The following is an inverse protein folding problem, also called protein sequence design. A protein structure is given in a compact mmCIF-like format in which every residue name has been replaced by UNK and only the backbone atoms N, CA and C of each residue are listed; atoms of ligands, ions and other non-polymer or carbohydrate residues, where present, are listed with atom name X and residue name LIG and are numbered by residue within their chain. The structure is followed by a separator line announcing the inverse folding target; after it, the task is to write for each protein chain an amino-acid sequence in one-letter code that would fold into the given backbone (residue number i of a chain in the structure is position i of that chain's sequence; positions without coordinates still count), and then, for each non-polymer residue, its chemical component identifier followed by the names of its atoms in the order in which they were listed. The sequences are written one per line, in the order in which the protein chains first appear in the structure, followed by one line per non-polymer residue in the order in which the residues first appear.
data_IF_058843111204
#
_entry.id   IF_058843111204
#
_cell.length_a   1.000
_cell.length_b   1.000
_cell.length_c   1.000
_cell.angle_alpha   90.00
_cell.angle_beta   90.00
_cell.angle_gamma   90.00
#
_symmetry.space_group_name_H-M   'P 1'
#
loop_
_entity.id
_entity.type
_entity.pdbx_description
1 polymer ?
#
# COMPACT_ATOMS: atom_id res chain seq x y z
N UNK A 1 -1.13 -25.25 -13.31
CA UNK A 1 -2.69 -25.35 -14.27
C UNK A 1 -3.05 -23.66 -14.76
N UNK A 2 -3.34 -23.35 -16.15
CA UNK A 2 -4.09 -22.39 -16.26
C UNK A 2 -5.41 -22.55 -15.94
N UNK A 3 -5.98 -21.69 -15.01
CA UNK A 3 -7.38 -21.64 -14.46
C UNK A 3 -8.23 -21.27 -15.53
N UNK A 4 -9.17 -22.20 -16.30
CA UNK A 4 -10.06 -21.53 -17.20
C UNK A 4 -10.94 -20.50 -17.48
N UNK A 5 -10.49 -19.43 -18.73
CA UNK A 5 -11.03 -18.12 -18.28
C UNK A 5 -12.64 -18.04 -17.90
N UNK A 6 -13.56 -18.83 -17.58
CA UNK A 6 -14.82 -19.27 -17.00
C UNK A 6 -14.34 -19.29 -15.86
N UNK A 7 -13.95 -20.47 -15.15
CA UNK A 7 -13.41 -19.74 -13.75
C UNK A 7 -12.91 -18.96 -12.97
N UNK A 8 -12.20 -18.36 -13.85
CA UNK A 8 -11.31 -16.62 -13.33
C UNK A 8 -12.68 -15.97 -12.91
N UNK A 9 -13.30 -15.85 -14.31
CA UNK A 9 -14.76 -14.94 -13.78
C UNK A 9 -15.60 -14.97 -12.38
N UNK A 10 -15.68 -16.36 -12.94
CA UNK A 10 -16.77 -16.52 -11.66
C UNK A 10 -15.57 -16.33 -9.97
N UNK A 11 -14.76 -16.43 -9.86
CA UNK A 11 -14.00 -16.00 -9.12
C UNK A 11 -14.30 -14.61 -8.45
N UNK A 12 -13.83 -13.93 -9.95
CA UNK A 12 -14.31 -12.32 -9.52
C UNK A 12 -15.67 -11.62 -8.83
N UNK A 13 -16.61 -12.44 -9.75
CA UNK A 13 -18.24 -12.26 -9.18
C UNK A 13 -18.26 -12.53 -8.22
N UNK A 14 -17.67 -13.75 -7.36
CA UNK A 14 -18.44 -13.70 -5.87
C UNK A 14 -17.15 -12.86 -5.19
N UNK A 15 -16.22 -12.87 -5.21
CA UNK A 15 -15.42 -11.12 -4.85
C UNK A 15 -16.15 -10.29 -4.55
N UNK A 16 -16.52 -9.75 -6.03
CA UNK A 16 -17.04 -8.48 -5.72
C UNK A 16 -18.90 -8.66 -4.81
N UNK A 17 -19.48 -9.80 -5.00
CA UNK A 17 -20.50 -10.05 -4.31
C UNK A 17 -20.54 -9.98 -2.72
N UNK A 18 -18.69 -10.40 -2.41
CA UNK A 18 -18.44 -10.47 -1.11
C UNK A 18 -17.74 -9.44 -0.15
N UNK A 19 -16.87 -8.85 -0.98
CA UNK A 19 -16.16 -7.34 -1.13
C UNK A 19 -16.98 -5.82 -0.94
N UNK A 20 -17.86 -6.14 -1.89
CA UNK A 20 -18.85 -5.07 -2.57
C UNK A 20 -20.14 -5.03 -1.64
N UNK A 21 -20.60 -4.08 -0.43
CA UNK A 21 -21.52 -3.97 0.27
C UNK A 21 -22.93 -3.77 -1.01
N UNK A 22 -22.23 -2.60 -2.50
CA UNK A 22 -23.02 -2.24 -3.39
C UNK A 22 -23.98 -3.37 -3.97
N UNK A 23 -22.78 -4.07 -4.37
CA UNK A 23 -23.07 -5.35 -5.63
C UNK A 23 -24.40 -6.16 -4.94
N UNK A 24 -25.46 -5.58 -5.83
CA UNK A 24 -26.63 -6.75 -5.87
C UNK A 24 -26.67 -7.99 -6.74
N UNK A 25 -26.24 -7.91 -7.57
CA UNK A 25 -26.39 -8.97 -8.62
C UNK A 25 -24.83 -9.35 -9.48
N UNK A 26 -24.81 -11.33 -9.68
CA UNK A 26 -23.72 -11.26 -10.54
C UNK A 26 -23.80 -10.94 -12.01
N UNK A 27 -24.76 -10.42 -12.50
CA UNK A 27 -25.14 -9.54 -13.84
C UNK A 27 -24.58 -7.96 -13.69
N UNK A 28 -25.02 -7.52 -12.80
CA UNK A 28 -24.85 -5.91 -12.71
C UNK A 28 -22.40 -6.13 -12.24
N UNK A 29 -22.17 -7.27 -11.46
CA UNK A 29 -20.73 -7.30 -11.39
C UNK A 29 -20.11 -7.88 -12.83
N UNK A 30 -20.62 -8.21 -13.69
CA UNK A 30 -20.65 -8.42 -14.75
C UNK A 30 -19.93 -7.66 -15.59
N UNK A 31 -20.93 -6.86 -15.49
CA UNK A 31 -21.65 -5.82 -16.73
C UNK A 31 -20.56 -3.75 -16.17
N UNK A 32 -20.95 -4.02 -15.25
CA UNK A 32 -20.74 -2.61 -14.47
C UNK A 32 -19.37 -2.40 -13.46
N UNK A 33 -18.41 -3.80 -13.26
CA UNK A 33 -17.16 -3.51 -12.69
C UNK A 33 -16.12 -3.68 -13.26
N UNK A 34 -15.92 -2.37 -14.25
CA UNK A 34 -14.69 -1.57 -14.87
C UNK A 34 -13.45 -2.94 -14.81
N UNK A 35 -13.15 -3.18 -13.78
CA UNK A 35 -11.76 -4.10 -12.77
C UNK A 35 -11.83 -5.43 -13.79
N UNK A 36 -13.12 -6.18 -13.69
CA UNK A 36 -13.46 -7.62 -14.30
C UNK A 36 -12.91 -7.38 -15.79
N UNK A 37 -13.38 -6.12 -16.86
CA UNK A 37 -13.13 -6.13 -18.13
C UNK A 37 -12.03 -5.88 -18.44
N UNK A 38 -11.40 -5.20 -17.24
CA UNK A 38 -9.49 -4.77 -17.93
C UNK A 38 -8.56 -5.85 -17.31
N UNK A 39 -9.21 -6.95 -16.58
CA UNK A 39 -8.19 -8.23 -16.01
C UNK A 39 -8.35 -8.97 -17.07
N UNK A 40 -10.01 -9.30 -18.06
CA UNK A 40 -10.21 -9.97 -19.10
C UNK A 40 -9.16 -9.38 -20.68
N UNK A 41 -9.20 -8.64 -20.89
CA UNK A 41 -8.33 -7.62 -21.98
C UNK A 41 -7.01 -7.76 -21.86
N UNK A 42 -6.61 -7.44 -20.34
CA UNK A 42 -5.51 -7.72 -20.28
C UNK A 42 -4.91 -9.41 -20.18
N UNK A 43 -5.52 -10.19 -19.93
CA UNK A 43 -5.24 -11.60 -20.00
C UNK A 43 -5.45 -12.03 -21.85
N UNK A 44 -5.78 -11.45 -22.84
CA UNK A 44 -5.57 -11.48 -24.18
C UNK A 44 -4.63 -11.22 -24.14
N UNK A 45 -4.25 -9.83 -24.12
CA UNK A 45 -3.18 -8.98 -24.37
C UNK A 45 -1.63 -9.85 -24.03
N UNK A 46 -2.09 -10.13 -22.86
CA UNK A 46 -0.64 -10.98 -22.19
C UNK A 46 -0.56 -12.41 -22.83
N UNK A 47 -1.34 -13.30 -23.66
CA UNK A 47 -1.40 -14.37 -24.14
C UNK A 47 -0.10 -13.93 -25.68
N UNK A 48 -1.11 -12.72 -26.02
CA UNK A 48 -0.45 -12.25 -27.34
C UNK A 48 1.01 -11.84 -27.36
N UNK A 49 1.66 -10.88 -26.21
CA UNK A 49 2.68 -10.77 -25.89
C UNK A 49 3.90 -11.89 -25.48
N UNK A 50 3.31 -12.74 -24.85
CA UNK A 50 4.40 -13.98 -24.16
C UNK A 50 4.44 -14.76 -25.70
N UNK A 51 3.59 -14.46 -26.63
CA UNK A 51 3.74 -14.70 -28.32
C UNK A 51 5.41 -14.53 -29.13
N UNK A 52 5.72 -13.02 -28.87
CA UNK A 52 6.33 -12.23 -28.81
C UNK A 52 5.95 -11.17 -29.85
N UNK A 53 3.84 -11.09 -29.70
CA UNK A 53 3.71 -9.88 -30.18
C UNK A 53 3.61 -8.37 -29.73
N UNK A 54 4.32 -7.32 -30.17
CA UNK A 54 4.39 -6.10 -29.17
C UNK A 54 3.35 -5.20 -29.69
N UNK A 55 2.89 -4.99 -31.03
CA UNK A 55 1.70 -3.88 -31.19
C UNK A 55 0.25 -4.11 -31.10
N UNK A 56 0.14 -5.58 -31.10
CA UNK A 56 -1.45 -5.57 -30.62
C UNK A 56 -1.57 -5.71 -29.24
N UNK A 57 -1.12 -6.43 -28.35
CA UNK A 57 -1.25 -6.31 -27.07
C UNK A 57 -0.97 -5.07 -26.60
N UNK A 58 -0.13 -3.94 -27.04
CA UNK A 58 -0.36 -2.72 -26.87
C UNK A 58 -1.34 -2.10 -26.96
N UNK A 59 -2.38 -1.79 -28.63
CA UNK A 59 -2.98 -1.35 -28.95
C UNK A 59 -4.55 -2.13 -28.35
N UNK A 60 -4.33 -3.12 -27.71
CA UNK A 60 -5.76 -3.92 -27.02
C UNK A 60 -5.38 -2.91 -25.29
N UNK A 61 -4.11 -2.71 -24.71
CA UNK A 61 -3.83 -2.59 -23.62
C UNK A 61 -4.55 -0.74 -23.39
N UNK A 62 -4.42 0.15 -24.19
CA UNK A 62 -4.74 1.13 -24.76
C UNK A 62 -6.33 1.38 -25.16
N UNK A 63 -6.90 0.67 -25.33
CA UNK A 63 -8.26 0.41 -25.77
C UNK A 63 -9.09 -0.30 -24.06
N UNK A 64 -8.58 -1.05 -23.50
CA UNK A 64 -8.79 -1.48 -21.87
C UNK A 64 -9.19 -0.21 -21.13
N UNK A 65 -7.85 0.53 -21.35
CA UNK A 65 -7.55 1.99 -20.42
C UNK A 65 -8.46 3.00 -20.56
N UNK A 66 -8.95 2.94 -22.59
CA UNK A 66 -9.97 4.07 -22.88
C UNK A 66 -11.19 3.66 -22.34
N UNK A 67 -11.91 2.05 -22.25
CA UNK A 67 -13.35 1.56 -21.68
C UNK A 67 -12.92 2.02 -20.22
N UNK A 68 -11.95 1.37 -19.36
CA UNK A 68 -12.29 1.20 -17.92
C UNK A 68 -11.41 1.99 -16.92
N UNK A 69 -10.19 3.31 -17.64
CA UNK A 69 -10.10 3.82 -16.82
C UNK A 69 -8.46 3.35 -16.51
N UNK A 70 -8.22 2.10 -16.61
CA UNK A 70 -7.20 0.72 -15.61
C UNK A 70 -5.79 0.78 -16.71
N UNK A 71 -5.06 1.04 -16.59
CA UNK A 71 -3.35 0.81 -17.19
C UNK A 71 -3.10 -0.56 -16.96
N UNK A 72 -3.10 -1.93 -17.36
CA UNK A 72 -2.10 -2.54 -17.11
C UNK A 72 -1.41 -3.64 -18.07
N UNK A 73 0.04 -3.03 -17.83
CA UNK A 73 0.76 -3.60 -19.44
C UNK A 73 1.05 -5.14 -19.76
N UNK A 74 0.94 -5.46 -20.97
CA UNK A 74 0.37 -6.30 -21.71
C UNK A 74 1.87 -7.86 -21.02
N UNK A 75 2.78 -7.37 -20.33
CA UNK A 75 3.65 -7.94 -19.54
C UNK A 75 4.00 -8.20 -18.74
N UNK A 76 2.41 -7.41 -17.46
CA UNK A 76 2.63 -7.92 -16.42
C UNK A 76 2.25 -8.87 -16.10
N UNK A 77 2.55 -9.81 -14.89
CA UNK A 77 2.03 -11.50 -14.20
C UNK A 77 0.93 -11.00 -12.98
N UNK A 78 -0.48 -11.38 -13.57
CA UNK A 78 -1.53 -11.33 -12.46
C UNK A 78 -1.84 -12.50 -11.82
N UNK A 79 -1.49 -13.09 -10.72
CA UNK A 79 -2.21 -14.05 -10.17
C UNK A 79 -3.60 -14.47 -10.03
N UNK A 80 -4.25 -15.58 -9.64
CA UNK A 80 -5.54 -15.91 -9.60
C UNK A 80 -6.12 -14.71 -8.17
N UNK A 81 -7.27 -14.41 -8.64
CA UNK A 81 -8.10 -13.78 -7.38
C UNK A 81 -7.71 -12.12 -7.75
N UNK A 82 -7.21 -11.71 -8.42
CA UNK A 82 -6.71 -10.23 -8.55
C UNK A 82 -8.48 -9.80 -8.57
N UNK A 83 -8.48 -8.45 -7.41
CA UNK A 83 -9.77 -7.89 -6.93
C UNK A 83 -9.50 -6.16 -7.60
N UNK A 84 -9.57 -5.30 -8.25
CA UNK A 84 -9.53 -3.87 -8.78
C UNK A 84 -10.96 -3.33 -8.55
N UNK A 85 -11.03 -2.70 -7.12
CA UNK A 85 -12.19 -2.04 -6.61
C UNK A 85 -11.54 -0.84 -7.27
N UNK A 86 -13.23 0.14 -7.71
CA UNK A 86 -13.24 1.21 -8.63
C UNK A 86 -12.05 1.16 -9.60
N UNK A 87 -11.02 1.33 -9.45
CA UNK A 87 -9.97 0.90 -10.50
C UNK A 87 -9.24 2.14 -11.24
N UNK A 88 -10.38 3.06 -11.17
CA UNK A 88 -10.10 4.70 -12.30
C UNK A 88 -8.50 4.78 -11.72
N UNK A 89 -7.76 5.18 -12.81
CA UNK A 89 -6.44 5.56 -12.60
C UNK A 89 -5.43 4.64 -12.11
N UNK A 90 -6.13 3.28 -12.05
CA UNK A 90 -4.80 2.13 -12.05
C UNK A 90 -4.01 2.03 -12.77
N UNK A 91 -2.54 1.89 -12.27
CA UNK A 91 -0.94 1.45 -13.27
C UNK A 91 -0.72 0.49 -13.08
N UNK A 92 -0.60 -0.73 -13.57
CA UNK A 92 0.69 -1.77 -13.08
C UNK A 92 1.37 -2.08 -14.31
N UNK A 93 2.78 -1.74 -13.58
CA UNK A 93 3.88 -1.55 -14.87
C UNK A 93 4.42 -2.83 -15.45
N UNK A 94 5.40 -3.12 -16.49
CA UNK A 94 5.27 -4.30 -17.49
C UNK A 94 6.03 -5.13 -17.10
N UNK A 95 6.73 -5.17 -15.62
CA UNK A 95 7.68 -6.24 -14.68
C UNK A 95 6.89 -6.19 -13.80
N UNK A 96 5.89 -5.61 -13.57
CA UNK A 96 4.92 -6.19 -12.31
C UNK A 96 4.80 -7.25 -12.32
N UNK A 97 4.34 -8.02 -10.82
CA UNK A 97 4.10 -9.39 -10.67
C UNK A 97 3.18 -9.25 -9.21
N UNK A 98 1.80 -9.62 -9.32
CA UNK A 98 0.97 -10.20 -8.59
C UNK A 98 0.49 -11.78 -8.16
N UNK A 99 0.57 -11.73 -6.89
CA UNK A 99 0.51 -12.97 -6.20
C UNK A 99 -0.87 -13.31 -6.20
N UNK A 100 -1.69 -14.28 -5.22
CA UNK A 100 -2.71 -14.46 -5.55
C UNK A 100 -3.87 -13.54 -4.57
N UNK A 101 -5.13 -13.41 -4.72
CA UNK A 101 -5.79 -12.79 -3.75
C UNK A 101 -5.54 -11.06 -3.79
N UNK A 102 -5.15 -10.42 -4.48
CA UNK A 102 -4.21 -9.61 -4.26
C UNK A 102 -5.47 -8.17 -4.63
N UNK A 103 -6.05 -7.30 -3.76
CA UNK A 103 -7.00 -5.91 -3.97
C UNK A 103 -6.01 -4.71 -4.14
N UNK A 104 -6.20 -3.94 -4.99
CA UNK A 104 -5.77 -2.80 -5.50
C UNK A 104 -7.60 -2.12 -5.84
N UNK A 105 -6.76 -0.55 -5.29
CA UNK A 105 -8.03 0.34 -5.79
C UNK A 105 -7.49 1.88 -6.30
N UNK A 106 -8.21 2.24 -6.61
CA UNK A 106 -8.57 3.59 -7.74
C UNK A 106 -7.32 3.85 -7.41
N UNK A 107 -6.28 4.76 -8.50
CA UNK A 107 -5.58 5.42 -8.49
C UNK A 107 -4.27 4.67 -7.80
N UNK A 108 -4.13 3.52 -7.37
CA UNK A 108 -2.59 2.86 -7.39
C UNK A 108 -1.48 2.92 -8.45
N UNK A 109 -0.70 2.91 -8.06
CA UNK A 109 0.43 2.72 -9.03
C UNK A 109 1.36 1.53 -8.86
N UNK A 110 1.75 0.63 -9.42
CA UNK A 110 3.00 0.02 -9.37
C UNK A 110 3.82 0.22 -10.64
N UNK A 111 4.79 1.12 -10.08
CA UNK A 111 5.65 1.91 -11.34
C UNK A 111 6.47 1.17 -10.78
N UNK A 112 7.72 1.53 -12.20
CA UNK A 112 9.45 1.11 -12.14
C UNK A 112 9.89 3.01 -11.71
N UNK A 113 10.96 2.58 -10.77
CA UNK A 113 12.25 3.39 -10.97
C UNK A 113 13.69 3.44 -11.94
N UNK A 114 13.74 4.65 -12.36
CA UNK A 114 14.88 4.55 -13.48
C UNK A 114 14.65 4.32 -14.59
N UNK A 115 15.61 4.23 -15.53
CA UNK A 115 15.20 4.18 -17.13
C UNK A 115 16.17 2.57 -16.83
N UNK A 116 16.28 1.86 -16.20
CA UNK A 116 17.20 0.27 -16.41
C UNK A 116 16.00 -0.50 -17.01
N UNK A 117 16.26 -1.67 -18.51
CA UNK A 117 15.68 -2.69 -18.81
C UNK A 117 15.86 -3.62 -17.83
N UNK A 118 14.29 -4.26 -18.04
CA UNK A 118 14.62 -5.84 -16.70
C UNK A 118 13.28 -5.66 -15.95
N UNK A 119 13.27 -6.55 -14.59
CA UNK A 119 12.66 -6.11 -13.57
C UNK A 119 13.18 -4.74 -12.94
N UNK A 120 11.99 -3.85 -13.42
CA UNK A 120 11.86 -2.26 -12.40
C UNK A 120 10.08 -2.20 -11.42
N UNK A 121 9.47 -3.12 -11.76
CA UNK A 121 8.63 -2.93 -11.47
C UNK A 121 8.23 -3.73 -9.86
N UNK A 122 7.59 -3.69 -9.14
CA UNK A 122 7.08 -4.33 -7.68
C UNK A 122 7.21 -5.75 -7.83
N UNK A 123 7.41 -6.75 -6.72
CA UNK A 123 6.58 -8.11 -6.45
C UNK A 123 5.95 -7.65 -5.56
N UNK A 124 4.35 -8.20 -5.47
CA UNK A 124 3.32 -8.09 -4.44
C UNK A 124 2.82 -9.30 -4.54
N UNK A 125 3.42 -9.79 -3.07
CA UNK A 125 3.04 -11.00 -2.71
C UNK A 125 1.38 -11.11 -2.73
N UNK A 126 1.36 -12.43 -1.56
CA UNK A 126 -0.67 -12.85 -1.54
C UNK A 126 -1.34 -12.03 -1.01
N UNK A 127 -2.46 -12.14 -1.15
CA UNK A 127 -3.69 -11.73 -0.39
C UNK A 127 -2.71 -9.83 0.33
N UNK A 128 -1.94 -9.11 -0.35
CA UNK A 128 -2.06 -8.01 0.08
C UNK A 128 -2.82 -6.97 -0.49
N UNK A 129 -3.43 -5.71 0.17
CA UNK A 129 -4.54 -4.62 -0.11
C UNK A 129 -3.37 -3.80 -0.47
N UNK A 130 -3.38 -2.99 -1.24
CA UNK A 130 -2.91 -1.62 -1.65
C UNK A 130 -4.09 -0.41 -1.98
N UNK A 131 -4.08 0.26 -1.10
CA UNK A 131 -5.46 1.14 -0.91
C UNK A 131 -5.30 2.30 -1.79
N UNK A 132 -6.79 3.08 -1.95
CA UNK A 132 -6.58 4.10 -2.91
C UNK A 132 -5.42 5.37 -3.17
N UNK A 133 -5.05 5.24 -4.39
CA UNK A 133 -4.29 6.17 -4.28
C UNK A 133 -2.81 6.12 -4.25
N UNK A 134 -2.16 5.10 -3.54
CA UNK A 134 -1.27 4.57 -3.17
C UNK A 134 -0.27 4.09 -4.51
N UNK A 135 1.32 4.51 -4.13
CA UNK A 135 2.47 3.98 -4.86
C UNK A 135 3.17 3.40 -4.69
N UNK A 136 3.76 2.04 -5.19
CA UNK A 136 4.52 1.26 -5.13
C UNK A 136 5.75 1.27 -6.34
N UNK A 137 6.86 2.19 -5.54
CA UNK A 137 7.73 2.47 -6.79
C UNK A 137 9.46 2.11 -6.66
N UNK A 138 9.59 0.69 -7.58
CA UNK A 138 10.55 0.28 -7.73
C UNK A 138 10.61 -1.68 -7.53
N UNK A 139 11.87 -1.88 -7.92
CA UNK A 139 11.76 -3.59 -8.15
C UNK A 139 11.98 -4.43 -6.77
N UNK A 140 11.13 -4.20 -5.90
CA UNK A 140 11.20 -4.78 -4.47
C UNK A 140 9.88 -5.24 -4.37
N UNK A 141 9.87 -6.22 -3.11
CA UNK A 141 8.79 -6.97 -2.63
C UNK A 141 7.66 -6.54 -1.71
N UNK A 142 6.56 -6.45 -1.71
CA UNK A 142 5.65 -6.12 -0.58
C UNK A 142 5.11 -7.67 -0.32
N UNK A 143 5.99 -8.11 0.86
CA UNK A 143 5.39 -9.30 1.22
C UNK A 143 3.89 -9.91 1.36
N UNK A 144 3.25 -11.18 1.70
CA UNK A 144 1.85 -11.08 1.91
C UNK A 144 1.28 -11.21 2.82
N UNK A 145 0.18 -11.19 2.80
CA UNK A 145 -0.44 -10.31 3.74
C UNK A 145 -0.47 -9.32 4.57
N UNK A 146 0.17 -8.33 3.56
CA UNK A 146 0.45 -6.63 4.32
C UNK A 146 -0.68 -6.14 3.58
N UNK A 147 -0.89 -4.49 4.09
CA UNK A 147 -1.74 -3.68 3.55
C UNK A 147 -0.80 -2.28 3.34
N UNK A 148 -0.99 -1.66 2.20
CA UNK A 148 -0.45 -0.36 2.16
C UNK A 148 -1.47 0.81 1.99
N UNK A 149 -1.50 1.33 3.01
CA UNK A 149 -2.36 2.52 3.58
C UNK A 149 -2.88 3.57 2.89
N UNK A 150 -3.98 4.22 2.41
CA UNK A 150 -4.01 4.90 1.27
C UNK A 150 -3.53 6.36 1.51
N UNK A 151 -3.28 6.52 0.04
CA UNK A 151 -1.86 7.47 -0.30
C UNK A 151 -0.83 7.62 0.01
N UNK A 152 -0.34 6.23 0.72
CA UNK A 152 0.94 6.08 0.61
C UNK A 152 1.82 5.73 -0.40
N UNK A 153 3.41 6.10 -0.52
CA UNK A 153 4.41 6.30 -1.37
C UNK A 153 5.24 5.41 -0.82
N UNK A 154 5.15 4.01 -1.18
CA UNK A 154 6.71 2.54 -0.90
C UNK A 154 7.65 2.52 -1.28
N UNK A 155 9.17 2.97 -1.38
CA UNK A 155 9.93 3.13 -1.97
C UNK A 155 10.87 1.71 -1.65
N UNK A 156 10.85 1.28 -0.77
CA UNK A 156 11.69 -0.09 0.28
C UNK A 156 10.74 -1.12 0.13
N UNK A 157 11.32 -2.44 0.30
CA UNK A 157 10.72 -3.65 0.71
C UNK A 157 10.26 -3.76 1.93
N UNK A 158 9.42 -4.28 1.59
CA UNK A 158 7.97 -4.34 2.94
C UNK A 158 7.77 -6.03 3.33
N UNK A 159 7.99 -6.28 4.78
CA UNK A 159 7.89 -7.92 5.33
C UNK A 159 6.62 -8.63 4.66
N UNK A 160 6.40 -9.35 5.37
CA UNK A 160 4.72 -10.25 5.26
C UNK A 160 3.96 -9.64 6.17
N UNK A 161 2.95 -9.68 6.42
CA UNK A 161 2.38 -9.05 7.50
C UNK A 161 2.57 -8.14 8.36
N UNK A 162 2.75 -7.16 7.22
CA UNK A 162 2.74 -5.38 7.33
C UNK A 162 1.80 -4.38 7.28
N UNK A 163 1.64 -3.55 7.97
CA UNK A 163 0.70 -2.67 7.63
C UNK A 163 1.91 -0.85 7.51
N UNK A 164 2.12 -0.56 5.97
CA UNK A 164 2.44 0.57 5.75
C UNK A 164 1.48 1.36 5.52
N UNK A 165 2.20 3.29 5.98
CA UNK A 165 1.23 4.05 5.59
C UNK A 165 2.58 5.35 5.56
N UNK A 166 1.77 6.18 4.77
CA UNK A 166 2.78 7.61 4.79
C UNK A 166 3.70 8.04 3.56
N UNK A 167 4.07 9.07 3.48
CA UNK A 167 5.06 9.53 2.12
C UNK A 167 6.06 9.96 2.82
N UNK A 168 7.66 9.68 2.60
CA UNK A 168 7.70 8.19 2.22
C UNK A 168 6.95 7.44 3.53
N UNK A 169 6.58 6.24 2.72
CA UNK A 169 6.02 4.55 3.37
C UNK A 169 6.56 4.24 4.58
N UNK A 170 6.36 3.89 5.62
CA UNK A 170 7.11 3.45 6.82
C UNK A 170 5.76 1.90 7.19
N UNK A 171 6.76 1.34 7.77
CA UNK A 171 6.21 -0.13 8.51
C UNK A 171 5.78 0.43 10.18
N UNK A 172 4.10 0.33 10.15
CA UNK A 172 3.90 0.42 11.71
C UNK A 172 3.11 -0.22 12.28
N UNK A 173 2.75 -1.57 11.39
CA UNK A 173 2.73 -2.73 11.93
C UNK A 173 2.82 -3.77 11.53
N UNK A 174 3.33 -4.58 12.30
CA UNK A 174 4.34 -6.11 11.79
C UNK A 174 3.76 -7.28 12.44
N UNK A 175 3.15 -8.02 12.17
CA UNK A 175 3.05 -9.45 12.81
C UNK A 175 1.67 -9.24 13.89
N UNK A 176 0.82 -8.53 13.16
CA UNK A 176 -0.14 -7.72 13.84
C UNK A 176 0.39 -7.03 15.37
N UNK A 177 1.86 -6.59 15.11
CA UNK A 177 2.40 -5.64 16.61
C UNK A 177 1.86 -4.52 16.21
N UNK A 178 1.98 -3.34 16.41
CA UNK A 178 1.95 -1.80 16.32
C UNK A 178 3.36 -1.85 16.63
N UNK A 179 4.68 -1.32 16.01
CA UNK A 179 5.95 -0.87 15.93
C UNK A 179 5.98 0.25 16.68
N UNK A 180 5.17 1.06 16.91
CA UNK A 180 5.38 2.47 17.62
C UNK A 180 4.29 2.71 18.47
N UNK A 181 4.05 2.51 19.69
CA UNK A 181 3.34 2.77 20.75
C UNK A 181 1.75 2.49 21.40
N UNK A 182 1.40 1.28 21.92
CA UNK A 182 0.10 1.03 22.23
C UNK A 182 -1.29 0.70 21.47
N UNK A 183 -1.36 -0.33 21.62
CA UNK A 183 -2.58 -0.78 21.82
C UNK A 183 -3.74 -1.34 20.83
N UNK A 184 -4.15 -2.18 20.52
CA UNK A 184 -5.86 -2.50 20.43
C UNK A 184 -5.74 -2.79 18.76
N UNK A 185 -6.64 -4.16 18.04
CA UNK A 185 -6.78 -5.22 18.41
C UNK A 185 -7.45 -6.11 17.58
N UNK A 186 -7.18 -7.52 17.52
CA UNK A 186 -7.59 -8.92 17.22
C UNK A 186 -7.50 -9.02 15.54
N UNK A 187 -7.53 -10.41 15.39
CA UNK A 187 -7.25 -10.79 13.90
C UNK A 187 -8.24 -11.59 13.47
N UNK A 188 -9.10 -11.33 12.88
CA UNK A 188 -10.63 -11.88 12.27
C UNK A 188 -11.08 -11.34 11.16
N UNK A 189 -10.19 -11.95 10.18
CA UNK A 189 -10.66 -12.04 8.70
C UNK A 189 -9.06 -11.84 7.60
N UNK A 190 -9.45 -12.94 6.82
CA UNK A 190 -8.31 -13.15 5.77
C UNK A 190 -7.96 -11.69 4.92
N UNK A 191 -8.50 -10.72 4.77
CA UNK A 191 -8.49 -9.57 4.33
C UNK A 191 -8.87 -8.12 4.80
N UNK A 192 -8.46 -7.43 5.78
CA UNK A 192 -8.87 -6.27 6.36
C UNK A 192 -8.95 -4.97 5.07
N UNK A 193 -10.24 -4.81 5.21
CA UNK A 193 -10.53 -3.51 4.32
C UNK A 193 -11.00 -2.37 5.16
N UNK A 194 -10.73 -2.14 6.19
CA UNK A 194 -11.02 -1.07 7.35
C UNK A 194 -9.50 -0.52 6.92
N UNK A 195 -10.14 0.67 6.06
CA UNK A 195 -9.26 2.11 5.83
C UNK A 195 -9.47 2.90 6.86
N UNK A 196 -10.54 3.35 7.61
CA UNK A 196 -10.08 4.21 8.70
C UNK A 196 -9.43 3.71 10.15
N UNK A 197 -9.18 2.45 10.40
CA UNK A 197 -8.27 2.53 11.02
C UNK A 197 -6.75 2.34 11.12
N UNK A 198 -6.66 2.89 10.07
CA UNK A 198 -4.62 3.00 9.79
C UNK A 198 -3.81 3.61 10.84
N UNK A 199 -3.13 3.16 11.33
CA UNK A 199 -1.93 4.45 12.45
C UNK A 199 -1.69 5.71 11.55
N UNK A 200 -2.20 6.74 11.95
CA UNK A 200 -1.23 7.92 11.33
C UNK A 200 0.19 7.86 12.17
N UNK A 201 1.59 7.80 11.09
CA UNK A 201 2.62 8.04 11.27
C UNK A 201 3.05 9.74 11.83
N UNK A 202 1.82 10.41 11.62
CA UNK A 202 2.49 12.04 11.89
C UNK A 202 2.00 11.70 13.47
N UNK A 203 0.70 11.59 13.33
CA UNK A 203 0.75 11.96 14.71
C UNK A 203 1.37 10.89 16.12
N UNK A 204 1.39 9.59 15.82
CA UNK A 204 2.43 9.29 16.72
C UNK A 204 4.02 9.75 16.80
N UNK A 205 4.55 10.87 15.82
CA UNK A 205 5.91 11.68 16.12
C UNK A 205 5.56 12.55 16.41
N UNK A 206 4.10 13.59 16.31
CA UNK A 206 4.05 14.81 17.34
C UNK A 206 3.62 14.37 18.51
N UNK A 207 3.23 13.10 18.76
CA UNK A 207 3.08 12.63 20.11
C UNK A 207 4.45 12.72 21.22
N UNK A 208 5.62 12.11 20.30
CA UNK A 208 6.59 11.66 20.74
C UNK A 208 7.45 13.09 20.97
N UNK A 209 6.92 14.04 19.82
CA UNK A 209 8.48 15.13 19.77
C UNK A 209 7.50 16.07 20.91
N UNK A 210 6.18 16.13 21.63
CA UNK A 210 5.44 16.21 22.52
C UNK A 210 6.31 16.47 23.97
N UNK A 211 6.35 14.72 23.87
CA UNK A 211 6.67 13.98 25.26
C UNK A 211 8.04 14.68 25.22
N UNK A 212 9.17 14.64 24.26
CA UNK A 212 10.14 15.23 24.19
C UNK A 212 10.46 16.65 24.73
N UNK A 213 9.83 17.54 24.22
CA UNK A 213 9.76 18.79 24.72
C UNK A 213 9.39 19.05 25.85
N UNK A 214 8.40 18.19 26.49
CA UNK A 214 7.80 18.51 27.96
C UNK A 214 9.34 18.01 28.84
N UNK A 215 10.09 17.05 28.26
CA UNK A 215 11.12 16.36 29.20
C UNK A 215 12.30 16.97 29.03
N UNK A 216 12.63 17.82 28.17
CA UNK A 216 13.53 19.18 28.02
C UNK A 216 13.45 20.40 28.52
N UNK A 217 12.07 20.66 28.50
CA UNK A 217 11.35 21.59 29.33
C UNK A 217 11.35 21.61 31.23
N UNK A 218 11.07 20.18 31.57
CA UNK A 218 11.53 19.86 32.94
C UNK A 218 13.15 20.01 33.67
N UNK A 219 13.79 19.81 32.03
CA UNK A 219 15.36 19.54 32.69
C UNK A 219 15.97 21.35 32.55
N UNK A 220 15.95 21.63 31.80
CA UNK A 220 15.80 23.16 31.93
C UNK A 220 15.62 23.54 33.28
N UNK A 221 14.26 23.63 33.62
CA UNK A 221 13.95 24.00 34.77
C UNK A 221 15.33 23.90 36.12
N UNK A 222 15.38 22.28 35.76
CA UNK A 222 15.90 21.86 37.02
C UNK A 222 18.03 22.36 36.77
N UNK A 223 18.04 22.83 35.67
CA UNK A 223 19.73 22.94 35.43
C UNK A 223 19.30 25.09 35.95
N UNK A 224 18.46 25.83 36.05
CA UNK A 224 18.36 26.93 35.90
C UNK A 224 18.33 27.28 37.78
N UNK A 225 17.82 26.05 38.22
CA UNK A 225 17.41 26.11 39.51
C UNK A 225 18.93 25.85 40.42
N UNK A 226 19.95 24.55 39.40
CA UNK A 226 20.97 24.47 40.03
C UNK A 226 21.65 25.91 39.87
N UNK A 227 22.23 26.70 38.76
CA UNK A 227 22.79 27.68 38.39
C UNK A 227 22.44 28.68 39.57
N UNK A 228 20.83 28.83 40.01
CA UNK A 228 20.96 29.97 40.88
C UNK A 228 20.79 29.57 41.71
N UNK A 229 21.59 28.38 42.83
CA UNK A 229 21.98 27.52 43.74
C UNK A 229 23.04 28.62 43.57
N UNK A 230 23.96 27.84 42.79
CA UNK A 230 25.31 28.13 42.82
C UNK A 230 25.81 30.14 42.84
N UNK A 231 24.87 30.47 41.96
CA UNK A 231 25.12 32.10 41.93
C UNK A 231 25.24 32.46 43.59
N UNK A 232 23.93 32.65 44.36
CA UNK A 232 23.45 32.14 45.53
C UNK A 232 24.55 31.90 46.68
N UNK A 233 25.25 31.16 46.50
CA UNK A 233 26.28 30.87 47.35
C UNK A 233 27.74 31.29 47.22
N UNK A 234 28.24 31.28 45.78
CA UNK A 234 29.38 32.42 45.38
C UNK A 234 28.95 33.85 45.89
N UNK A 235 27.69 34.08 46.39
CA UNK A 235 27.75 35.94 46.57
C UNK A 235 27.64 35.72 48.20
N UNK A 236 27.49 34.53 49.23
CA UNK A 236 27.60 34.36 50.70
C UNK A 236 28.90 34.50 50.41
N UNK A 237 29.92 34.01 49.69
CA UNK A 237 31.23 33.43 49.89
C UNK A 237 31.89 34.78 49.53
N UNK A 238 31.67 35.84 48.66
CA UNK A 238 32.53 36.89 48.30
C UNK A 238 32.20 37.88 49.52
N UNK A 239 30.93 38.21 50.54
CA UNK A 239 30.58 38.94 51.35
C UNK A 239 31.00 38.78 52.44
N UNK A 240 31.78 37.49 52.70
CA UNK A 240 32.58 36.92 53.89
C UNK A 240 34.19 36.93 53.96
N UNK A 241 34.43 37.73 52.99
CA UNK A 241 36.23 38.05 52.79
C UNK A 241 36.09 39.85 52.74
#
# INVERSE_FOLDING_TARGET
TPIKSSAASDVYKRQVMHRDPAAKTRLEAALCYPGLHAIWLHRLAHKLYLKGWVLIPRLLNTFSRFLTGIDIHPGATLGPGLFIDHGMGLVIGETAELGSNVTLYQGVTLGGTGKEKGKRHPTIGDNVVVSSGAKVLGSFTVGSNSKIGAGSVVLKEVPPNSVVVGVPGRIVTKDGVRIAASDMSSPDSMIDLNHNQLPDPVADYEDRLADYMVRMDSRLEELEAIIQKHREQNEKRGNNE
#
